data_IF_096109227298
#
_entry.id   IF_096109227298
#
_cell.length_a   1.000
_cell.length_b   1.000
_cell.length_c   1.000
_cell.angle_alpha   90.00
_cell.angle_beta   90.00
_cell.angle_gamma   90.00
#
_symmetry.space_group_name_H-M   'P 1'
#
loop_
_entity.id
_entity.type
_entity.pdbx_description
1 polymer ?
#
# COMPACT_ATOMS: atom_id res chain seq x y z
N UNK A 1 -3.50 -2.69 5.90
CA UNK A 1 -3.56 -1.99 6.90
C UNK A 1 -4.34 -1.06 6.65
N UNK A 2 -5.29 -0.51 7.36
CA UNK A 2 -5.86 0.45 6.99
C UNK A 2 -5.25 1.57 8.66
N UNK A 3 -4.10 1.93 8.40
CA UNK A 3 -3.14 2.68 9.39
C UNK A 3 -3.82 4.40 9.93
N UNK A 4 -3.80 4.20 11.06
CA UNK A 4 -4.33 5.56 11.77
C UNK A 4 -3.87 6.97 11.10
N UNK A 5 -2.62 7.04 10.19
CA UNK A 5 -2.38 8.27 9.22
C UNK A 5 -3.17 8.06 7.64
N UNK A 6 -4.18 6.76 7.59
CA UNK A 6 -4.69 6.73 6.35
C UNK A 6 -6.10 7.32 6.06
N UNK A 7 -6.77 8.54 5.26
CA UNK A 7 -7.55 9.38 5.29
C UNK A 7 -8.80 8.67 4.68
N UNK A 8 -9.13 7.93 4.41
CA UNK A 8 -10.43 6.69 4.43
C UNK A 8 -10.79 5.70 5.10
N UNK A 9 -11.73 5.94 5.53
CA UNK A 9 -12.32 4.60 5.92
C UNK A 9 -12.19 3.18 5.08
N UNK A 10 -12.31 2.47 5.72
CA UNK A 10 -12.93 0.91 5.18
C UNK A 10 -13.71 0.26 5.46
N UNK A 11 -15.12 1.04 6.33
CA UNK A 11 -16.03 0.46 6.69
C UNK A 11 -16.71 1.28 8.06
N UNK A 12 -17.59 0.78 8.57
CA UNK A 12 -18.16 1.16 9.85
C UNK A 12 -18.77 0.43 10.29
N UNK A 13 -18.02 0.04 12.14
CA UNK A 13 -18.06 -1.26 13.11
C UNK A 13 -19.61 -0.97 14.22
N UNK A 14 -20.01 0.55 13.62
CA UNK A 14 -21.64 0.60 14.16
C UNK A 14 -23.00 0.57 13.49
N UNK A 15 -22.56 -0.09 12.18
CA UNK A 15 -23.84 -0.02 11.19
C UNK A 15 -23.34 -1.89 10.71
N UNK A 16 -21.97 -2.00 10.51
CA UNK A 16 -21.74 -3.46 10.37
C UNK A 16 -20.54 -4.33 10.75
N UNK A 17 -20.93 -5.61 11.16
CA UNK A 17 -19.99 -6.33 12.22
C UNK A 17 -19.02 -6.51 11.14
N UNK A 18 -17.58 -6.82 12.64
CA UNK A 18 -16.23 -6.45 11.81
C UNK A 18 -15.37 -7.78 11.03
N UNK A 19 -16.19 -8.60 11.06
CA UNK A 19 -15.98 -9.67 9.20
C UNK A 19 -16.46 -8.82 7.85
N UNK A 20 -17.47 -8.29 8.07
CA UNK A 20 -18.03 -7.52 6.97
C UNK A 20 -16.80 -6.72 6.68
N UNK A 21 -16.51 -5.66 7.12
CA UNK A 21 -15.75 -4.47 7.58
C UNK A 21 -14.33 -5.23 6.62
N UNK A 22 -13.98 -6.22 7.88
CA UNK A 22 -12.56 -6.83 7.29
C UNK A 22 -13.16 -7.51 5.67
N UNK A 23 -14.04 -8.58 5.56
CA UNK A 23 -13.98 -8.87 3.97
C UNK A 23 -14.46 -7.69 3.15
N UNK A 24 -14.17 -6.76 3.59
CA UNK A 24 -14.92 -5.24 2.22
C UNK A 24 -13.94 -4.99 1.33
N UNK A 25 -14.24 -4.71 0.04
CA UNK A 25 -13.39 -4.47 -0.76
C UNK A 25 -11.78 -3.52 -0.32
N UNK A 26 -12.29 -2.32 0.39
CA UNK A 26 -11.14 -1.23 0.49
C UNK A 26 -10.15 -1.60 2.13
N UNK A 27 -10.45 -2.99 2.85
CA UNK A 27 -9.60 -3.46 3.54
C UNK A 27 -8.93 -4.73 3.07
N UNK A 28 -9.61 -5.45 1.62
CA UNK A 28 -9.19 -6.47 1.13
C UNK A 28 -7.88 -5.89 0.11
N UNK A 29 -8.31 -4.76 -0.71
CA UNK A 29 -6.97 -4.00 -1.24
C UNK A 29 -6.25 -3.61 -0.18
N UNK A 30 -6.29 -3.19 0.42
CA UNK A 30 -4.79 -2.80 1.29
C UNK A 30 -4.28 -4.25 2.49
N UNK A 31 -4.94 -5.43 2.39
CA UNK A 31 -4.10 -6.71 2.54
C UNK A 31 -3.51 -7.77 1.77
N UNK A 32 -4.38 -7.58 0.50
CA UNK A 32 -3.90 -7.81 -0.34
C UNK A 32 -2.35 -6.93 -1.39
N UNK A 33 -2.59 -5.73 -0.84
CA UNK A 33 -1.45 -4.97 -1.08
C UNK A 33 -1.32 -4.63 -2.47
N UNK A 34 -2.57 -4.46 -2.42
CA UNK A 34 -2.72 -4.21 -4.51
C UNK A 34 -2.24 -2.36 -4.92
N UNK A 35 -1.98 -1.49 -3.62
CA UNK A 35 -1.97 -0.70 -3.82
C UNK A 35 -0.03 -0.83 -4.08
N UNK A 36 0.58 -1.67 -4.10
CA UNK A 36 2.06 -1.88 -4.38
C UNK A 36 2.68 -1.90 -5.85
N UNK A 37 3.38 -0.94 -5.79
CA UNK A 37 3.79 -0.76 -7.60
C UNK A 37 4.31 -2.25 -7.93
N UNK A 38 4.21 -1.95 -9.18
CA UNK A 38 4.48 -3.39 -10.59
C UNK A 38 6.15 -4.20 -10.00
N UNK A 39 7.00 -2.98 -9.85
CA UNK A 39 8.22 -3.46 -8.94
C UNK A 39 8.09 -4.15 -8.09
N UNK A 40 7.15 -4.48 -6.80
CA UNK A 40 7.56 -5.01 -5.52
C UNK A 40 7.27 -6.27 -6.34
N UNK A 41 6.51 -6.43 -7.02
CA UNK A 41 5.67 -8.30 -7.51
C UNK A 41 6.74 -9.03 -7.37
N UNK A 42 8.17 -9.05 -7.45
CA UNK A 42 9.41 -9.36 -7.69
C UNK A 42 10.28 -9.71 -6.50
N UNK A 43 9.69 -8.49 -5.66
CA UNK A 43 10.50 -8.07 -4.49
C UNK A 43 10.47 -8.74 -3.33
N UNK A 44 11.62 -9.41 -2.87
CA UNK A 44 11.64 -10.59 -1.83
C UNK A 44 11.04 -10.12 -0.36
N UNK A 45 11.56 -8.42 -0.05
CA UNK A 45 10.88 -7.56 0.54
C UNK A 45 9.99 -7.59 0.88
N UNK A 46 8.88 -7.66 -0.31
CA UNK A 46 7.14 -7.00 0.04
C UNK A 46 6.75 -7.84 0.76
N UNK A 47 6.94 -9.23 1.38
CA UNK A 47 6.68 -9.58 2.29
C UNK A 47 6.47 -8.86 4.01
N UNK A 48 7.35 -7.61 4.45
CA UNK A 48 7.95 -7.51 5.39
C UNK A 48 7.68 -5.83 5.13
N UNK A 49 7.48 -5.04 3.82
CA UNK A 49 7.79 -4.03 3.50
C UNK A 49 6.51 -3.89 3.46
N UNK A 50 5.64 -4.69 2.71
CA UNK A 50 4.19 -4.41 2.98
C UNK A 50 3.78 -3.48 1.26
N UNK A 51 5.14 -3.00 0.15
CA UNK A 51 4.68 -1.94 -0.66
C UNK A 51 4.89 -0.22 -0.66
N UNK A 52 5.49 -0.09 1.05
CA UNK A 52 5.83 1.20 1.49
C UNK A 52 4.50 1.33 1.67
N UNK A 53 4.48 3.45 2.42
CA UNK A 53 3.36 3.76 2.78
C UNK A 53 1.95 4.20 1.17
N UNK A 54 1.03 3.70 1.05
CA UNK A 54 0.07 4.30 -0.43
C UNK A 54 0.02 5.87 0.38
N UNK A 55 -0.35 6.77 1.06
CA UNK A 55 -0.17 7.97 1.40
C UNK A 55 1.21 8.91 0.53
N UNK A 56 2.04 8.25 1.26
CA UNK A 56 3.59 8.33 0.31
C UNK A 56 3.80 8.55 -1.18
N UNK A 57 2.81 7.29 -2.07
CA UNK A 57 3.16 7.34 -3.19
C UNK A 57 2.29 8.02 -3.88
N UNK A 58 0.89 7.99 -3.22
CA UNK A 58 0.18 9.44 -3.42
C UNK A 58 0.46 10.43 -3.38
N UNK A 59 1.19 11.25 -2.66
CA UNK A 59 1.93 12.35 -3.27
C UNK A 59 3.14 12.40 -3.66
N UNK A 60 4.43 11.36 -3.77
CA UNK A 60 5.24 12.01 -4.62
C UNK A 60 5.34 10.54 -5.91
N UNK A 61 4.54 10.20 -5.72
CA UNK A 61 4.58 9.22 -7.19
C UNK A 61 6.14 8.12 -7.00
N UNK A 62 5.91 7.77 -7.75
CA UNK A 62 7.20 6.17 -7.82
C UNK A 62 8.50 6.26 -8.53
N UNK A 63 9.01 7.48 -8.57
CA UNK A 63 10.42 7.75 -9.40
C UNK A 63 11.33 6.88 -8.74
N UNK A 64 11.75 7.36 -7.27
CA UNK A 64 12.57 6.64 -7.13
C UNK A 64 12.54 5.48 -6.74
N UNK A 65 11.67 4.47 -6.97
CA UNK A 65 11.36 3.10 -7.55
C UNK A 65 12.02 3.25 -8.77
N UNK A 66 11.37 3.60 -9.65
CA UNK A 66 12.04 3.63 -11.28
C UNK A 66 13.28 4.02 -11.42
N UNK A 67 14.23 4.64 -10.91
CA UNK A 67 15.47 5.41 -10.90
C UNK A 67 16.12 3.95 -10.40
N UNK A 68 16.10 3.83 -9.42
CA UNK A 68 17.11 2.48 -8.89
C UNK A 68 16.87 0.76 -9.70
N UNK A 69 15.61 0.77 -10.10
CA UNK A 69 15.17 -0.44 -10.86
C UNK A 69 15.93 0.08 -12.44
N UNK A 70 15.74 1.12 -12.84
CA UNK A 70 16.94 1.59 -14.35
C UNK A 70 17.84 1.26 -14.03
N UNK A 71 19.07 1.16 -12.96
CA UNK A 71 19.97 1.33 -12.75
C UNK A 71 21.07 2.67 -12.40
N UNK A 72 19.80 3.59 -11.97
CA UNK A 72 20.35 5.18 -12.10
C UNK A 72 20.16 5.34 -9.95
N UNK A 73 21.29 5.00 -9.46
CA UNK A 73 21.37 5.22 -8.33
C UNK A 73 20.94 6.74 -8.16
N UNK A 74 20.03 7.50 -7.57
CA UNK A 74 19.83 8.91 -7.51
C UNK A 74 20.10 8.92 -6.38
N UNK A 75 21.11 8.81 -5.60
CA UNK A 75 21.36 9.32 -3.72
C UNK A 75 21.78 11.18 -4.23
N UNK A 76 20.45 11.67 -3.60
CA UNK A 76 19.90 12.85 -3.26
C UNK A 76 20.55 13.25 -1.73
#
# INVERSE_FOLDING_TARGET
MPCSSYDQAVGNLIESDFSEVWEGKDAKYFREKRFAHELCSSCDSLAACNGACPLYWRSLGYRELEEIFDGKIVIK
#
